data_IF_267398359980
#
_entry.id   IF_267398359980
#
_cell.length_a   1.000
_cell.length_b   1.000
_cell.length_c   1.000
_cell.angle_alpha   90.00
_cell.angle_beta   90.00
_cell.angle_gamma   90.00
#
_symmetry.space_group_name_H-M   'P 1'
#
loop_
_entity.id
_entity.type
_entity.pdbx_description
1 polymer ?
#
# COMPACT_ATOMS: atom_id res chain seq x y z
N UNK A 1 -7.26 17.57 25.07
CA UNK A 1 -6.30 17.47 23.53
C UNK A 1 -5.76 15.89 23.22
N UNK A 2 -6.60 15.39 22.50
CA UNK A 2 -5.35 14.34 22.18
C UNK A 2 -4.42 14.97 21.19
N UNK A 3 -3.52 14.36 21.27
CA UNK A 3 -2.01 14.59 21.08
C UNK A 3 -2.15 13.63 19.71
N UNK A 4 -1.69 14.69 18.72
CA UNK A 4 -0.95 13.59 17.50
C UNK A 4 -0.61 12.76 17.17
N UNK A 5 -0.25 11.86 17.01
CA UNK A 5 0.85 10.56 17.49
C UNK A 5 1.53 10.71 16.57
N UNK A 6 2.68 10.54 17.73
CA UNK A 6 4.39 10.68 16.62
C UNK A 6 4.68 9.73 16.16
N UNK A 7 5.21 9.75 15.29
CA UNK A 7 5.96 8.47 14.53
C UNK A 7 7.13 8.10 15.71
N UNK A 8 6.95 6.84 16.34
CA UNK A 8 7.87 6.26 16.85
C UNK A 8 9.35 6.08 15.63
N UNK A 9 10.53 6.16 16.21
CA UNK A 9 11.45 5.45 15.05
C UNK A 9 11.43 3.78 14.94
N UNK A 10 10.42 2.92 16.19
CA UNK A 10 10.01 1.61 15.63
C UNK A 10 8.52 1.23 14.79
N UNK A 11 8.50 2.85 14.58
CA UNK A 11 7.18 2.28 13.36
C UNK A 11 7.86 2.72 12.12
N UNK A 12 9.24 3.09 12.07
CA UNK A 12 9.45 3.00 10.63
C UNK A 12 9.94 1.55 10.28
N UNK A 13 10.03 1.12 8.68
CA UNK A 13 10.35 0.21 8.24
C UNK A 13 11.92 -0.62 8.69
N UNK A 14 11.82 -1.28 9.11
CA UNK A 14 13.15 -1.63 9.34
C UNK A 14 14.10 -2.25 8.30
N UNK A 15 15.21 -1.63 7.80
CA UNK A 15 16.11 -2.08 6.73
C UNK A 15 17.03 -2.96 7.52
N UNK A 16 16.93 -4.46 6.52
CA UNK A 16 17.89 -5.47 6.93
C UNK A 16 19.22 -5.14 6.19
N UNK A 17 20.18 -4.64 6.07
CA UNK A 17 21.25 -4.55 5.65
C UNK A 17 22.48 -5.68 6.11
N UNK A 18 22.29 -6.28 6.88
CA UNK A 18 22.84 -7.69 6.82
C UNK A 18 22.84 -8.51 6.38
N UNK A 19 21.32 -8.47 5.25
CA UNK A 19 21.33 -9.42 4.54
C UNK A 19 21.57 -9.34 2.90
N UNK A 20 21.44 -8.09 2.10
CA UNK A 20 22.30 -7.74 1.21
C UNK A 20 23.34 -8.29 0.46
N UNK A 21 24.27 -8.74 1.14
CA UNK A 21 25.47 -9.47 0.83
C UNK A 21 25.16 -11.00 0.70
N UNK A 22 24.06 -11.46 1.35
CA UNK A 22 23.35 -13.27 1.21
C UNK A 22 23.31 -13.96 -0.61
N UNK A 23 23.73 -14.68 -0.13
CA UNK A 23 23.68 -15.37 -1.32
C UNK A 23 22.29 -15.70 -2.01
N UNK A 24 21.80 -15.39 -3.43
CA UNK A 24 20.56 -15.71 -3.97
C UNK A 24 20.54 -17.36 -3.91
N UNK A 25 19.05 -18.03 -3.22
CA UNK A 25 19.13 -19.70 -3.33
C UNK A 25 18.66 -19.89 -4.76
N UNK A 26 19.43 -20.99 -4.74
CA UNK A 26 19.23 -21.51 -6.65
C UNK A 26 18.01 -22.05 -6.61
N UNK A 27 17.24 -22.30 -6.06
CA UNK A 27 15.63 -22.31 -6.66
C UNK A 27 15.07 -21.08 -5.76
N UNK A 28 14.36 -20.43 -6.26
CA UNK A 28 13.41 -19.89 -5.25
C UNK A 28 11.90 -20.40 -5.61
N UNK A 29 11.57 -20.95 -4.44
CA UNK A 29 10.02 -20.73 -4.49
C UNK A 29 8.75 -20.07 -4.17
N UNK A 30 8.48 -20.01 -5.08
CA UNK A 30 6.78 -18.41 -4.29
C UNK A 30 6.36 -18.92 -3.68
N UNK A 31 6.38 -20.35 -2.96
CA UNK A 31 5.45 -20.30 -1.85
C UNK A 31 6.08 -19.83 -0.26
N UNK A 32 7.11 -19.94 -0.57
CA UNK A 32 8.03 -19.14 1.01
C UNK A 32 8.46 -17.54 1.05
N UNK A 33 7.84 -17.45 -0.43
CA UNK A 33 8.69 -15.77 -0.63
C UNK A 33 8.21 -15.36 0.58
N UNK A 34 6.95 -15.06 0.76
CA UNK A 34 6.09 -14.26 1.93
C UNK A 34 6.55 -15.03 3.49
N UNK A 35 6.67 -13.99 4.95
CA UNK A 35 6.51 -14.54 5.80
C UNK A 35 6.31 -13.90 6.81
N UNK A 36 6.31 -13.76 8.28
CA UNK A 36 5.86 -13.24 9.46
C UNK A 36 4.85 -12.21 9.45
N UNK A 37 3.60 -12.85 8.96
CA UNK A 37 2.23 -11.73 8.77
C UNK A 37 1.96 -11.05 9.44
N UNK A 38 1.45 -9.85 9.77
CA UNK A 38 0.57 -9.45 10.90
C UNK A 38 -0.08 -8.46 9.78
N UNK A 39 -1.56 -8.24 10.99
CA UNK A 39 -2.55 -7.92 10.06
C UNK A 39 -2.42 -6.07 10.13
N UNK A 40 -2.21 -5.60 9.40
CA UNK A 40 -2.54 -3.97 9.84
C UNK A 40 -4.10 -3.31 9.17
N UNK A 41 -4.69 -4.27 8.95
CA UNK A 41 -6.33 -3.52 8.45
C UNK A 41 -7.42 -4.58 7.95
N UNK A 42 -8.33 -4.43 8.07
CA UNK A 42 -9.66 -5.48 7.44
C UNK A 42 -10.11 -4.38 6.63
N UNK A 43 -10.58 -4.18 5.38
CA UNK A 43 -11.88 -3.65 4.53
C UNK A 43 -12.87 -4.26 4.71
N UNK A 44 -13.97 -3.99 3.97
CA UNK A 44 -15.20 -4.80 3.59
C UNK A 44 -15.00 -6.30 3.34
N UNK A 45 -14.35 -6.34 2.26
CA UNK A 45 -13.88 -7.61 1.49
C UNK A 45 -12.60 -7.96 1.60
N UNK A 46 -11.37 -7.13 1.98
CA UNK A 46 -10.33 -6.83 1.54
C UNK A 46 -8.94 -7.34 3.34
N UNK A 47 -8.54 -8.12 3.03
CA UNK A 47 -7.20 -8.20 4.34
C UNK A 47 -6.26 -7.83 3.83
N UNK A 48 -5.51 -6.80 4.88
CA UNK A 48 -4.44 -6.15 4.46
C UNK A 48 -3.43 -6.21 5.70
N UNK A 49 -2.45 -6.92 5.17
CA UNK A 49 -1.16 -7.27 5.83
C UNK A 49 0.23 -6.35 5.77
N UNK A 50 1.15 -6.66 6.53
CA UNK A 50 2.46 -7.08 6.66
C UNK A 50 3.07 -7.95 6.41
N UNK A 51 4.39 -8.14 5.71
CA UNK A 51 5.27 -9.31 5.26
C UNK A 51 6.16 -8.97 5.31
N UNK A 52 7.36 -10.12 5.58
CA UNK A 52 8.72 -9.92 4.90
C UNK A 52 8.56 -10.83 3.72
N UNK A 53 9.10 -10.07 2.95
CA UNK A 53 9.35 -10.35 1.97
C UNK A 53 11.11 -11.43 1.83
N UNK A 54 11.32 -12.61 1.64
CA UNK A 54 12.57 -13.04 2.12
C UNK A 54 13.26 -13.20 1.12
N UNK A 55 13.39 -12.52 -0.21
CA UNK A 55 13.84 -12.88 -1.66
C UNK A 55 14.80 -11.41 -1.71
N UNK A 56 13.83 -10.47 -0.79
CA UNK A 56 14.36 -8.91 -0.91
C UNK A 56 14.68 -8.20 0.29
N UNK A 57 14.61 -9.50 1.32
CA UNK A 57 15.24 -8.92 2.67
C UNK A 57 14.41 -7.49 3.42
N UNK A 58 13.30 -7.16 2.67
CA UNK A 58 12.32 -6.14 2.87
C UNK A 58 11.08 -6.79 3.35
N UNK A 59 10.31 -5.48 4.41
CA UNK A 59 8.96 -5.79 4.67
C UNK A 59 7.83 -5.06 3.31
N UNK A 60 6.86 -5.49 3.32
CA UNK A 60 6.12 -5.13 2.23
C UNK A 60 4.58 -5.10 2.38
N UNK A 61 3.65 -4.36 2.48
CA UNK A 61 2.22 -4.95 2.60
C UNK A 61 1.13 -5.95 1.70
N UNK A 62 0.74 -6.97 2.13
CA UNK A 62 0.46 -7.76 1.37
C UNK A 62 -1.29 -7.59 1.08
N UNK A 63 -1.87 -7.16 0.25
CA UNK A 63 -3.10 -7.66 0.04
C UNK A 63 -4.01 -8.66 -0.53
N UNK A 64 -5.04 -9.06 0.34
CA UNK A 64 -5.91 -10.37 -0.32
C UNK A 64 -7.14 -10.00 0.24
N UNK A 65 -8.12 -11.21 -0.40
CA UNK A 65 -9.30 -11.36 -0.39
C UNK A 65 -9.61 -11.79 1.16
N UNK A 66 -10.63 -11.46 1.95
CA UNK A 66 -10.97 -11.85 3.44
C UNK A 66 -11.14 -13.24 2.71
N UNK A 67 -11.17 -14.44 3.98
CA UNK A 67 -11.60 -15.92 3.67
C UNK A 67 -12.95 -16.17 3.16
N UNK A 68 -13.86 -15.70 3.23
CA UNK A 68 -15.32 -15.43 2.82
C UNK A 68 -15.70 -15.55 1.32
N UNK A 69 -14.42 -14.17 0.82
CA UNK A 69 -14.48 -13.43 -0.65
C UNK A 69 -13.25 -14.25 -1.49
N UNK A 70 -12.59 -15.33 -0.67
CA UNK A 70 -11.61 -15.51 -1.13
C UNK A 70 -11.64 -16.33 -3.00
N UNK A 71 -12.93 -17.49 -2.91
CA UNK A 71 -13.22 -17.81 -4.09
C UNK A 71 -14.38 -16.96 -4.66
N UNK A 72 -14.66 -16.30 -4.08
CA UNK A 72 -15.69 -15.07 -5.55
C UNK A 72 -15.22 -14.66 -6.39
N UNK A 73 -16.05 -15.16 -7.72
CA UNK A 73 -14.74 -14.82 -8.81
C UNK A 73 -15.25 -13.28 -9.58
N UNK A 74 -15.74 -12.68 -9.07
CA UNK A 74 -15.76 -11.16 -9.20
C UNK A 74 -15.52 -10.76 -8.26
N UNK A 75 -15.00 -10.60 -6.89
CA UNK A 75 -14.16 -9.90 -6.14
C UNK A 75 -13.04 -10.37 -6.27
N UNK A 76 -12.65 -11.51 -7.27
CA UNK A 76 -10.87 -12.11 -7.70
C UNK A 76 -11.07 -10.52 -8.77
N UNK A 77 -11.74 -11.06 -9.68
CA UNK A 77 -11.57 -10.10 -10.55
C UNK A 77 -11.34 -8.46 -10.62
N UNK A 78 -11.69 -8.10 -9.56
CA UNK A 78 -11.37 -6.52 -8.60
C UNK A 78 -10.66 -6.32 -8.10
N UNK A 79 -9.87 -7.81 -7.14
CA UNK A 79 -8.59 -7.16 -6.63
C UNK A 79 -7.06 -7.30 -7.93
N UNK A 80 -7.56 -8.47 -8.53
CA UNK A 80 -6.77 -8.44 -9.91
C UNK A 80 -6.78 -6.66 -11.05
N UNK A 81 -7.97 -6.41 -10.59
CA UNK A 81 -7.54 -5.00 -11.63
C UNK A 81 -7.10 -4.02 -11.04
N UNK A 82 -7.80 -3.95 -9.74
CA UNK A 82 -7.10 -2.73 -8.58
C UNK A 82 -5.11 -3.24 -9.36
N UNK A 83 -4.86 -4.10 -8.72
CA UNK A 83 -3.37 -4.85 -8.55
C UNK A 83 -2.27 -4.28 -10.39
N UNK A 84 -3.07 -4.82 -11.25
CA UNK A 84 -2.87 -4.15 -12.75
C UNK A 84 -3.06 -2.84 -12.72
N UNK A 85 -4.10 -1.79 -12.48
CA UNK A 85 -4.44 -0.33 -12.12
C UNK A 85 -3.07 0.04 -11.97
N UNK A 86 -3.13 -0.25 -10.62
CA UNK A 86 -1.70 0.41 -9.64
C UNK A 86 -0.64 -0.01 -10.29
N UNK A 87 -0.17 -1.14 -11.04
CA UNK A 87 1.10 -1.59 -11.21
C UNK A 87 1.25 -0.81 -12.69
N UNK A 88 0.32 -0.36 -13.51
CA UNK A 88 0.25 0.48 -14.68
C UNK A 88 1.08 2.15 -14.26
N UNK A 89 0.08 2.82 -13.06
CA UNK A 89 0.49 3.49 -12.80
C UNK A 89 1.63 4.23 -11.98
N UNK A 90 2.80 4.68 -13.23
CA UNK A 90 3.97 4.93 -12.78
C UNK A 90 4.25 6.53 -12.19
N UNK A 91 3.56 6.61 -11.35
CA UNK A 91 3.88 7.75 -10.77
C UNK A 91 3.97 8.28 -9.33
N UNK A 92 4.87 9.17 -8.60
CA UNK A 92 5.47 9.39 -7.13
C UNK A 92 4.33 9.15 -6.29
N UNK A 93 3.28 9.89 -6.55
CA UNK A 93 1.74 10.07 -5.61
C UNK A 93 1.18 9.07 -5.93
N UNK A 94 1.35 7.84 -6.93
CA UNK A 94 0.49 6.34 -7.00
C UNK A 94 1.41 5.36 -5.81
N UNK A 95 0.31 4.13 -5.66
CA UNK A 95 0.67 3.29 -4.27
C UNK A 95 1.53 2.70 -5.33
N UNK A 96 3.12 2.16 -4.99
CA UNK A 96 3.85 1.40 -5.78
C UNK A 96 3.63 -0.23 -6.04
N UNK A 97 2.87 -1.20 -6.87
CA UNK A 97 2.59 -2.31 -6.66
C UNK A 97 4.11 -3.21 -7.07
N UNK A 98 4.15 -4.22 -6.01
CA UNK A 98 5.57 -4.86 -6.53
C UNK A 98 5.16 -6.12 -7.08
N UNK A 99 4.14 -7.05 -6.86
CA UNK A 99 4.28 -8.28 -7.36
C UNK A 99 2.02 -8.55 -7.45
N UNK A 100 1.70 -9.40 -8.57
CA UNK A 100 0.43 -10.21 -8.36
C UNK A 100 0.70 -11.24 -8.51
N UNK A 101 0.09 -12.27 -7.77
CA UNK A 101 0.31 -13.83 -7.12
C UNK A 101 -0.74 -14.64 -6.81
N UNK A 102 -0.55 -16.25 -6.40
CA UNK A 102 -1.49 -16.30 -5.90
C UNK A 102 -0.99 -17.46 -4.62
N UNK A 103 -1.49 -17.63 -3.51
CA UNK A 103 -1.19 -18.23 -2.14
C UNK A 103 -0.83 -19.96 -2.66
N UNK A 104 -0.79 -20.74 -1.44
CA UNK A 104 -0.75 -21.82 -1.65
C UNK A 104 -2.50 -22.67 -1.63
N UNK A 105 -3.24 -21.94 -1.46
CA UNK A 105 -4.35 -22.45 -1.66
C UNK A 105 -5.40 -21.76 -2.78
N UNK A 106 -4.61 -21.40 -3.71
CA UNK A 106 -4.69 -20.56 -4.80
C UNK A 106 -5.58 -19.17 -5.01
N UNK A 107 -5.34 -18.61 -3.89
CA UNK A 107 -6.19 -16.93 -3.51
C UNK A 107 -5.18 -16.25 -4.29
N UNK A 108 -6.17 -15.23 -5.13
CA UNK A 108 -5.02 -13.96 -5.59
C UNK A 108 -4.78 -13.02 -4.15
N UNK A 109 -3.79 -12.61 -4.26
CA UNK A 109 -2.71 -11.18 -3.55
C UNK A 109 -2.20 -10.46 -4.41
N UNK A 110 -1.43 -9.26 -4.49
CA UNK A 110 -0.82 -8.47 -4.71
C UNK A 110 -0.06 -7.86 -3.07
N UNK A 111 1.04 -7.42 -3.83
CA UNK A 111 2.00 -6.83 -2.91
C UNK A 111 2.48 -5.13 -3.21
N UNK A 112 2.83 -4.40 -2.82
CA UNK A 112 2.76 -3.19 -2.52
C UNK A 112 3.63 -2.41 -0.95
N UNK A 113 4.33 -1.33 -2.00
CA UNK A 113 5.00 -0.82 -0.69
C UNK A 113 4.68 -0.38 0.68
N UNK A 114 4.88 -1.03 1.68
CA UNK A 114 4.87 -0.61 3.13
C UNK A 114 4.91 1.15 3.47
N UNK A 115 3.98 1.60 3.72
CA UNK A 115 4.14 3.13 4.22
C UNK A 115 3.59 3.12 5.61
N UNK A 116 4.07 3.76 6.65
CA UNK A 116 3.66 4.29 8.03
C UNK A 116 3.25 5.19 7.66
N UNK A 117 2.04 5.65 7.91
CA UNK A 117 1.78 6.86 7.67
C UNK A 117 0.26 7.31 8.22
N UNK A 118 -0.40 8.48 8.20
CA UNK A 118 -1.86 8.53 8.35
C UNK A 118 -2.79 8.83 7.11
N UNK A 119 -4.02 8.39 6.95
CA UNK A 119 -4.84 9.11 6.08
C UNK A 119 -5.42 10.65 6.05
N UNK A 120 -5.39 10.84 4.97
CA UNK A 120 -5.49 12.38 5.01
C UNK A 120 -6.93 12.97 5.75
N UNK A 121 -7.55 11.61 6.29
CA UNK A 121 -8.99 12.00 7.22
C UNK A 121 -7.95 12.20 8.53
N UNK A 122 -7.46 11.35 8.63
CA UNK A 122 -6.95 11.57 10.21
C UNK A 122 -6.48 12.83 10.38
N UNK A 123 -5.40 13.70 9.45
CA UNK A 123 -4.97 14.17 9.03
C UNK A 123 -5.74 15.89 9.43
N UNK A 124 -6.66 15.54 8.96
CA UNK A 124 -8.37 16.58 9.00
C UNK A 124 -8.45 16.90 10.17
N UNK A 125 -8.83 15.51 10.92
CA UNK A 125 -9.49 15.61 12.11
C UNK A 125 -8.17 15.85 12.92
N UNK A 126 -7.18 16.56 12.78
CA UNK A 126 -5.66 17.00 13.68
C UNK A 126 -5.36 18.19 13.29
N UNK A 127 -6.37 19.39 12.78
CA UNK A 127 -6.22 20.62 12.02
C UNK A 127 -5.37 21.90 12.68
N UNK A 128 -5.02 21.28 14.19
CA UNK A 128 -4.16 22.33 14.81
C UNK A 128 -2.36 21.83 14.81
N UNK A 129 -2.04 20.91 13.31
CA UNK A 129 -1.27 20.81 13.38
C UNK A 129 -0.61 20.66 11.78
N UNK A 130 -1.54 21.10 10.95
CA UNK A 130 -1.35 20.79 9.61
C UNK A 130 -2.32 22.87 9.38
N UNK A 131 -1.22 23.38 9.07
CA UNK A 131 -1.78 24.75 7.93
C UNK A 131 -2.37 24.77 6.77
N UNK A 132 -3.09 25.42 6.60
CA UNK A 132 -3.99 25.03 4.74
C UNK A 132 -3.20 25.42 3.70
N UNK A 133 -1.83 25.95 4.18
CA UNK A 133 -0.88 25.54 2.70
C UNK A 133 -0.61 24.46 2.45
N UNK A 134 -0.02 23.39 3.63
CA UNK A 134 0.42 21.59 3.70
C UNK A 134 -0.58 21.08 3.36
N UNK A 135 -2.04 21.27 3.62
CA UNK A 135 -3.08 20.33 3.02
C UNK A 135 -3.38 20.84 1.93
N UNK A 136 -3.59 22.03 1.32
CA UNK A 136 -3.51 22.53 -0.28
C UNK A 136 -2.49 21.65 -1.23
N UNK A 137 -0.65 21.68 -0.31
CA UNK A 137 -0.05 20.75 -1.37
C UNK A 137 -0.18 19.39 -1.65
N UNK A 138 -0.73 18.67 0.09
CA UNK A 138 -1.39 17.37 -0.56
C UNK A 138 -2.26 17.17 -1.62
N UNK A 139 -3.23 17.73 -1.67
CA UNK A 139 -4.26 18.26 -2.56
C UNK A 139 -3.86 18.38 -3.81
N UNK A 140 -2.47 18.96 -3.80
CA UNK A 140 -2.17 18.96 -5.33
C UNK A 140 -1.20 18.43 -5.66
N UNK A 141 -0.42 17.62 -4.97
CA UNK A 141 0.22 16.35 -5.24
C UNK A 141 -0.43 15.09 -6.04
N UNK A 142 -1.91 15.14 -5.40
CA UNK A 142 -3.20 14.11 -5.32
C UNK A 142 -3.85 14.29 -6.85
N UNK A 143 -3.84 15.78 -7.00
CA UNK A 143 -4.12 15.73 -8.33
C UNK A 143 -3.15 15.76 -9.17
N UNK A 144 -2.22 16.07 -9.50
CA UNK A 144 -0.98 15.38 -10.09
C UNK A 144 -0.75 13.75 -10.46
N UNK A 145 -1.32 13.15 -9.54
CA UNK A 145 -1.59 12.10 -10.14
C UNK A 145 -2.70 11.67 -10.62
N UNK A 146 -4.16 12.22 -10.31
CA UNK A 146 -4.98 12.18 -11.36
C UNK A 146 -5.17 12.83 -12.73
N UNK A 147 -4.00 13.50 -12.83
CA UNK A 147 -4.05 13.94 -14.24
C UNK A 147 -2.87 12.68 -14.83
N UNK A 148 -1.63 12.54 -14.03
CA UNK A 148 -1.34 11.67 -14.44
C UNK A 148 -2.08 10.20 -15.23
N UNK A 149 -3.20 9.47 -14.39
CA UNK A 149 -4.12 9.02 -14.29
C UNK A 149 -4.80 8.95 -16.00
N UNK A 150 -5.38 9.94 -15.66
CA UNK A 150 -6.50 10.38 -16.52
C UNK A 150 -5.73 10.80 -18.03
N UNK A 151 -4.38 11.26 -18.09
CA UNK A 151 -3.79 11.01 -19.63
C UNK A 151 -3.90 9.90 -19.96
N UNK A 152 -3.74 8.45 -18.82
CA UNK A 152 -3.65 7.36 -19.19
C UNK A 152 -5.45 6.74 -19.85
N UNK A 153 -5.81 7.02 -19.37
CA UNK A 153 -7.40 7.08 -19.50
C UNK A 153 -8.17 5.98 -18.52
N UNK A 154 -7.46 6.26 -16.59
CA UNK A 154 -7.74 5.56 -16.03
C UNK A 154 -8.42 6.65 -15.26
N UNK A 155 -9.37 6.39 -14.37
CA UNK A 155 -10.57 7.39 -13.38
C UNK A 155 -10.37 6.61 -12.16
N UNK A 156 -10.47 7.25 -11.16
CA UNK A 156 -10.06 6.55 -9.80
C UNK A 156 -11.54 6.04 -9.45
N UNK A 157 -12.54 6.97 -9.33
CA UNK A 157 -14.02 6.69 -9.06
C UNK A 157 -14.38 7.22 -7.23
N UNK A 158 -13.40 6.74 -6.68
CA UNK A 158 -13.36 6.47 -5.27
C UNK A 158 -12.37 7.42 -4.14
N UNK A 159 -12.31 8.97 -5.09
CA UNK A 159 -11.26 9.94 -3.93
C UNK A 159 -11.93 10.54 -3.02
N UNK A 160 -11.64 10.34 -1.90
CA UNK A 160 -11.72 10.18 -0.34
C UNK A 160 -10.85 10.51 0.23
N UNK A 161 -10.89 11.31 1.42
CA UNK A 161 -9.56 11.36 2.42
C UNK A 161 -9.04 10.41 2.55
N UNK A 162 -10.06 8.77 3.12
CA UNK A 162 -9.48 7.51 3.53
C UNK A 162 -8.29 6.72 2.81
N UNK A 163 -8.45 7.61 1.48
CA UNK A 163 -7.74 7.10 0.07
C UNK A 163 -6.35 7.50 -0.12
N UNK A 164 -6.31 8.75 0.78
CA UNK A 164 -4.71 9.67 0.86
C UNK A 164 -4.19 8.76 1.70
N UNK A 165 -3.04 8.82 1.43
CA UNK A 165 -1.65 8.20 2.56
C UNK A 165 -0.83 9.40 2.42
N UNK A 166 -0.77 9.63 3.91
CA UNK A 166 0.48 10.75 4.27
C UNK A 166 1.51 10.11 4.89
N UNK A 167 2.80 9.25 4.32
CA UNK A 167 4.06 9.32 4.86
C UNK A 167 4.92 10.16 5.65
N UNK A 168 5.39 9.65 6.50
CA UNK A 168 6.60 10.41 7.41
C UNK A 168 7.55 11.28 7.14
N UNK A 169 8.05 11.27 5.87
CA UNK A 169 9.40 11.43 4.63
C UNK A 169 8.72 12.61 4.03
N UNK A 170 7.05 13.25 3.76
CA UNK A 170 6.39 13.93 3.01
C UNK A 170 5.95 13.05 1.60
N UNK A 171 5.77 11.70 1.85
CA UNK A 171 5.16 10.90 1.02
C UNK A 171 3.34 11.36 0.86
N UNK A 172 3.01 11.82 -0.48
CA UNK A 172 1.58 11.75 -0.57
C UNK A 172 1.51 10.69 -1.30
N UNK A 173 0.54 9.14 -0.95
CA UNK A 173 -0.02 8.31 -2.32
C UNK A 173 -1.17 7.98 -2.17
N UNK A 174 -2.17 8.22 -3.24
CA UNK A 174 -3.24 8.25 -3.90
C UNK A 174 -3.55 6.40 -4.22
N UNK A 175 -4.49 5.67 -3.09
CA UNK A 175 -4.68 4.49 -2.84
C UNK A 175 -5.88 4.07 -3.81
N UNK A 176 -6.15 2.91 -3.41
CA UNK A 176 -7.41 2.00 -4.27
C UNK A 176 -7.74 2.14 -5.53
N UNK A 177 -7.02 2.21 -6.62
CA UNK A 177 -7.35 2.74 -7.94
C UNK A 177 -8.74 1.65 -8.64
#
# INVERSE_FOLDING_TARGET
MNEFPKFKQADYPKLYLEQTDKDLVKILDPNFRYAYFKTIAKGGKSLIRSCKDLHLGRVVCYKSLLPEFADDPIEQKRLLREARVSAMLQHPNTMPTYELGRDRQGHCYFTMKLVHGYTFREIINYRERYDVTQLLDILIQVAYALEYAHTHGVVHRDIKPENILIGPFGEVLLLDW
#
